data_IF_718898528282
#
_entry.id   IF_718898528282
#
_cell.length_a   1.000
_cell.length_b   1.000
_cell.length_c   1.000
_cell.angle_alpha   90.00
_cell.angle_beta   90.00
_cell.angle_gamma   90.00
#
_symmetry.space_group_name_H-M   'P 1'
#
loop_
_entity.id
_entity.type
_entity.pdbx_description
1 polymer ?
#
# COMPACT_ATOMS: atom_id res chain seq x y z
N UNK A 1 26.73 18.70 13.16
CA UNK A 1 26.92 17.19 12.90
C UNK A 1 25.21 16.50 13.45
N UNK A 2 24.95 16.76 12.03
CA UNK A 2 23.72 16.10 11.75
C UNK A 2 23.72 15.35 10.21
N UNK A 3 23.94 14.23 10.71
CA UNK A 3 23.47 13.21 9.17
C UNK A 3 23.65 11.83 9.16
N UNK A 4 23.52 10.93 10.28
CA UNK A 4 23.13 9.72 11.02
C UNK A 4 21.86 8.86 10.32
N UNK A 5 20.98 9.63 11.58
CA UNK A 5 19.32 9.42 11.36
C UNK A 5 18.50 9.36 10.04
N UNK A 6 18.86 10.45 9.08
CA UNK A 6 18.00 10.32 8.12
C UNK A 6 18.56 9.28 7.36
N UNK A 7 19.68 8.07 7.00
CA UNK A 7 19.93 7.01 6.55
C UNK A 7 19.86 5.66 7.29
N UNK A 8 19.63 5.94 8.97
CA UNK A 8 18.52 4.68 9.09
C UNK A 8 17.43 4.36 8.93
N UNK A 9 16.58 5.46 8.98
CA UNK A 9 15.00 5.13 8.95
C UNK A 9 14.97 4.73 7.45
N UNK A 10 15.75 5.67 6.52
CA UNK A 10 15.40 5.11 4.76
C UNK A 10 15.85 3.88 4.74
N UNK A 11 17.18 2.86 4.87
CA UNK A 11 17.69 1.96 5.56
C UNK A 11 16.52 0.80 5.81
N UNK A 12 16.15 1.44 6.85
CA UNK A 12 14.97 0.39 7.84
C UNK A 12 13.68 -0.28 6.76
N UNK A 13 13.40 0.75 6.02
CA UNK A 13 12.45 1.28 4.79
C UNK A 13 12.65 0.11 3.85
N UNK A 14 13.82 0.43 3.43
CA UNK A 14 14.09 -0.15 1.69
C UNK A 14 14.05 -1.80 2.24
N UNK A 15 14.96 -2.08 3.52
CA UNK A 15 15.10 -3.49 4.61
C UNK A 15 13.91 -3.87 4.30
N UNK A 16 12.94 -3.59 4.76
CA UNK A 16 11.31 -4.22 5.15
C UNK A 16 10.94 -3.70 3.59
N UNK A 17 10.72 -3.19 3.06
CA UNK A 17 10.01 -3.63 1.69
C UNK A 17 11.04 -4.37 0.34
N UNK A 18 12.52 -4.66 0.53
CA UNK A 18 12.96 -5.96 0.23
C UNK A 18 13.06 -7.05 0.82
N UNK A 19 11.98 -7.28 2.06
CA UNK A 19 12.08 -8.02 3.17
C UNK A 19 11.03 -9.53 1.80
N UNK A 20 10.64 -10.49 3.02
CA UNK A 20 9.76 -11.58 3.04
C UNK A 20 8.31 -11.22 2.90
N UNK A 21 7.30 -11.52 1.63
CA UNK A 21 5.70 -11.22 2.15
C UNK A 21 5.45 -12.68 1.38
N UNK A 22 4.05 -12.90 2.42
CA UNK A 22 3.20 -13.57 2.18
C UNK A 22 2.12 -13.51 1.42
N UNK A 23 1.64 -13.54 0.61
CA UNK A 23 0.80 -13.62 -0.45
C UNK A 23 -0.72 -14.05 0.40
N UNK A 24 -2.10 -13.19 1.12
CA UNK A 24 -2.97 -12.94 1.04
C UNK A 24 -4.18 -13.56 -0.68
N UNK A 25 -3.34 -14.97 -0.78
CA UNK A 25 -3.57 -15.83 -1.51
C UNK A 25 -5.23 -15.73 -2.30
N UNK A 26 -6.23 -16.53 -1.44
CA UNK A 26 -7.77 -16.23 -1.14
C UNK A 26 -8.37 -14.89 -1.08
N UNK A 27 -9.50 -14.95 -0.77
CA UNK A 27 -10.05 -13.86 -0.40
C UNK A 27 -10.39 -13.65 1.04
N UNK A 28 -10.44 -14.88 1.50
CA UNK A 28 -10.98 -15.25 3.38
C UNK A 28 -9.51 -14.70 3.73
N UNK A 29 -8.40 -14.93 3.29
CA UNK A 29 -7.22 -14.15 3.65
C UNK A 29 -6.99 -12.96 3.75
N UNK A 30 -7.51 -12.22 2.69
CA UNK A 30 -7.18 -10.63 2.74
C UNK A 30 -8.53 -10.06 3.78
N UNK A 31 -9.82 -11.04 3.58
CA UNK A 31 -10.46 -9.91 4.74
C UNK A 31 -10.43 -10.69 5.92
N UNK A 32 -9.57 -11.46 6.41
CA UNK A 32 -9.01 -11.59 8.23
C UNK A 32 -7.30 -10.58 7.86
N UNK A 33 -6.88 -10.25 6.81
CA UNK A 33 -5.85 -9.37 6.98
C UNK A 33 -6.61 -8.04 7.27
N UNK A 34 -8.08 -7.59 6.36
CA UNK A 34 -8.63 -6.15 7.05
C UNK A 34 -9.30 -6.11 8.18
N UNK A 35 -9.58 -7.14 8.66
CA UNK A 35 -10.03 -7.52 9.86
C UNK A 35 -9.26 -6.85 11.46
N UNK A 36 -7.68 -7.39 10.63
CA UNK A 36 -6.47 -6.99 11.85
C UNK A 36 -6.31 -5.97 12.13
N UNK A 37 -5.94 -5.29 10.31
CA UNK A 37 -6.38 -3.81 10.43
C UNK A 37 -7.54 -2.90 11.17
N UNK A 38 -8.29 -2.87 11.01
CA UNK A 38 -9.60 -2.52 11.78
C UNK A 38 -9.50 -2.95 12.85
N UNK A 39 -8.91 -3.72 13.57
CA UNK A 39 -8.78 -3.60 15.14
C UNK A 39 -8.14 -2.73 15.67
N UNK A 40 -6.84 -2.99 15.00
CA UNK A 40 -5.21 -2.16 15.41
C UNK A 40 -5.11 -1.01 14.21
N UNK A 41 -6.64 -0.08 14.15
CA UNK A 41 -6.52 1.01 13.03
C UNK A 41 -5.85 2.43 13.73
N UNK A 42 -5.50 2.08 15.05
CA UNK A 42 -4.85 3.45 15.61
C UNK A 42 -3.40 3.34 15.52
N UNK A 43 -2.94 2.03 15.53
CA UNK A 43 -1.36 1.67 15.09
C UNK A 43 -0.60 2.57 14.25
N UNK A 44 -0.38 4.19 13.55
CA UNK A 44 0.37 4.25 13.08
C UNK A 44 0.33 4.62 11.88
N UNK A 45 -0.48 4.16 11.07
CA UNK A 45 -0.44 3.43 9.75
C UNK A 45 -0.34 4.43 8.41
N UNK A 46 0.87 4.59 7.54
CA UNK A 46 1.05 5.29 6.53
C UNK A 46 0.59 4.65 5.45
N UNK A 47 -0.18 5.29 4.58
CA UNK A 47 -1.07 4.79 3.35
C UNK A 47 0.09 5.98 2.07
N UNK A 48 0.82 4.85 1.42
CA UNK A 48 1.44 5.98 0.34
C UNK A 48 1.01 4.92 -1.26
N UNK A 49 0.44 6.06 -1.57
CA UNK A 49 0.11 5.60 -3.34
C UNK A 49 1.60 5.86 -4.37
N UNK A 50 1.87 5.25 -5.15
CA UNK A 50 2.92 4.39 -5.64
C UNK A 50 2.73 5.65 -6.70
N UNK A 51 4.09 6.83 -6.99
CA UNK A 51 3.67 7.43 -7.98
C UNK A 51 3.35 9.01 -7.55
N UNK A 52 3.08 9.09 -6.80
CA UNK A 52 3.03 10.67 -5.74
C UNK A 52 3.71 10.82 -4.51
N UNK A 53 3.75 11.78 -3.84
CA UNK A 53 4.85 12.02 -2.97
C UNK A 53 4.41 10.86 -1.60
N UNK A 54 5.66 10.64 -1.43
CA UNK A 54 5.33 9.87 -0.26
C UNK A 54 4.93 10.78 1.21
N UNK A 55 3.72 10.32 2.14
CA UNK A 55 2.77 10.77 3.47
C UNK A 55 4.37 11.12 4.33
N UNK A 56 4.47 12.70 4.99
CA UNK A 56 5.19 12.66 6.27
C UNK A 56 4.67 12.29 7.39
N UNK A 57 3.02 12.02 7.45
CA UNK A 57 2.30 11.62 8.85
C UNK A 57 1.43 10.64 8.48
N UNK A 58 1.06 9.52 9.54
CA UNK A 58 0.69 8.83 9.47
C UNK A 58 -0.97 8.81 9.82
N UNK A 59 -1.81 7.95 9.07
CA UNK A 59 -3.24 8.60 8.48
C UNK A 59 -3.98 8.53 10.16
N UNK A 60 -5.26 8.96 10.35
CA UNK A 60 -6.02 8.64 11.30
C UNK A 60 -6.93 7.80 10.94
N UNK A 61 -6.77 6.87 11.91
CA UNK A 61 -8.47 5.95 12.17
C UNK A 61 -9.25 5.61 11.05
N UNK A 62 -9.87 6.55 11.31
CA UNK A 62 -11.08 7.24 10.26
C UNK A 62 -10.36 6.97 8.50
N UNK A 63 -9.45 7.81 8.52
CA UNK A 63 -8.81 7.55 7.11
C UNK A 63 -8.27 6.26 6.78
N UNK A 64 -7.90 5.22 7.98
CA UNK A 64 -7.39 3.96 7.89
C UNK A 64 -8.70 3.08 6.89
N UNK A 65 -9.85 3.35 8.18
CA UNK A 65 -10.89 2.65 7.99
C UNK A 65 -11.69 2.67 6.69
N UNK A 66 -11.88 4.37 6.19
CA UNK A 66 -12.30 4.37 4.81
C UNK A 66 -11.36 4.15 3.27
N UNK A 67 -9.65 4.07 3.89
CA UNK A 67 -9.03 3.78 2.90
C UNK A 67 -9.28 1.90 2.37
N UNK A 68 -9.38 0.85 3.93
CA UNK A 68 -9.49 -0.31 3.56
C UNK A 68 -10.92 -0.14 2.94
N UNK A 69 -12.12 0.08 3.50
CA UNK A 69 -13.26 0.02 2.52
C UNK A 69 -12.96 0.08 1.23
N UNK A 70 -12.42 1.48 0.56
CA UNK A 70 -12.73 1.40 -0.98
C UNK A 70 -11.22 0.93 -1.55
N UNK A 71 -10.38 0.61 -0.83
CA UNK A 71 -9.48 -0.08 -1.69
C UNK A 71 -10.04 -1.59 -1.44
N UNK A 72 -10.24 -2.93 -0.88
CA UNK A 72 -11.65 -3.89 -0.66
C UNK A 72 -12.40 -3.46 -1.79
N UNK A 73 -13.32 -2.99 -1.92
CA UNK A 73 -14.19 -2.56 -2.93
C UNK A 73 -13.51 -2.91 -4.56
N UNK A 74 -12.43 -1.75 -4.51
CA UNK A 74 -11.63 -2.00 -5.92
C UNK A 74 -11.43 -3.14 -6.22
N UNK A 75 -10.54 -3.85 -5.41
CA UNK A 75 -10.15 -4.89 -5.66
C UNK A 75 -11.14 -6.14 -5.81
N UNK A 76 -12.00 -5.96 -5.43
CA UNK A 76 -12.97 -7.30 -5.54
C UNK A 76 -13.54 -6.89 -7.05
N UNK A 77 -13.88 -5.04 -7.29
CA UNK A 77 -15.19 -5.28 -8.91
C UNK A 77 -13.85 -5.51 -10.23
N UNK A 78 -12.35 -5.18 -9.48
CA UNK A 78 -11.54 -4.70 -10.73
C UNK A 78 -10.69 -6.15 -10.98
N UNK A 79 -10.45 -6.85 -10.16
CA UNK A 79 -9.84 -8.12 -9.84
C UNK A 79 -10.61 -9.37 -10.42
N UNK A 80 -10.70 -10.22 -11.56
CA UNK A 80 -11.35 -10.95 -12.45
C UNK A 80 -11.39 -12.11 -11.84
N UNK A 81 -10.19 -12.62 -11.24
CA UNK A 81 -10.16 -13.53 -10.77
C UNK A 81 -11.01 -13.97 -9.31
N UNK A 82 -10.88 -15.50 -9.33
CA UNK A 82 -11.05 -16.39 -7.95
C UNK A 82 -10.61 -16.20 -6.72
N UNK A 83 -9.36 -15.77 -6.67
CA UNK A 83 -8.38 -15.58 -5.58
C UNK A 83 -7.83 -14.39 -5.64
N UNK A 84 -7.34 -13.66 -4.74
CA UNK A 84 -6.79 -12.45 -4.30
C UNK A 84 -5.53 -12.24 -5.31
N UNK A 85 -4.46 -13.06 -3.99
CA UNK A 85 -3.25 -12.91 -5.23
C UNK A 85 -2.19 -11.93 -5.47
N UNK A 86 -2.96 -10.52 -5.30
CA UNK A 86 -2.18 -9.15 -5.28
C UNK A 86 -2.02 -8.41 -4.13
N UNK A 87 -2.16 -8.53 -3.20
CA UNK A 87 -1.94 -8.34 -1.66
C UNK A 87 -1.25 -9.08 -0.89
N UNK A 88 0.11 -8.29 -0.45
CA UNK A 88 0.93 -8.80 0.38
C UNK A 88 0.97 -8.20 1.74
N UNK A 89 1.33 -9.40 2.71
CA UNK A 89 1.64 -8.73 4.32
C UNK A 89 3.43 -9.54 4.09
N UNK A 90 4.03 -8.63 4.80
CA UNK A 90 5.15 -9.04 5.86
C UNK A 90 4.85 -10.68 6.85
N UNK A 91 3.33 -10.02 7.24
CA UNK A 91 3.36 -10.92 8.48
C UNK A 91 1.37 -11.24 8.22
N UNK A 92 0.86 -12.05 7.93
CA UNK A 92 -0.75 -11.86 7.55
C UNK A 92 -1.32 -11.65 9.41
N UNK A 93 -0.82 -12.51 10.20
CA UNK A 93 -1.12 -12.41 11.50
C UNK A 93 -1.21 -11.23 12.54
N UNK A 94 0.26 -9.95 12.01
CA UNK A 94 0.57 -8.79 12.52
C UNK A 94 1.45 -8.24 11.91
N UNK A 95 0.72 -7.26 11.01
CA UNK A 95 1.08 -7.00 9.40
C UNK A 95 2.07 -5.61 9.92
N UNK A 96 2.88 -5.33 9.73
CA UNK A 96 3.92 -3.84 9.86
C UNK A 96 4.01 -3.26 8.56
N UNK A 97 4.48 -4.32 7.34
CA UNK A 97 4.31 -3.90 5.73
C UNK A 97 3.17 -4.39 4.70
N UNK A 98 2.47 -3.64 3.85
CA UNK A 98 2.09 -4.02 3.44
C UNK A 98 1.82 -3.80 1.96
N UNK A 99 1.65 -4.24 0.63
CA UNK A 99 1.87 -4.24 -0.73
C UNK A 99 0.50 -4.36 -1.30
N UNK A 100 0.14 -3.55 -2.02
CA UNK A 100 -1.39 -3.91 -3.09
C UNK A 100 -0.77 -3.65 -4.42
N UNK A 101 -1.22 -4.24 -5.06
CA UNK A 101 -1.06 -4.45 -6.05
C UNK A 101 -2.08 -3.53 -7.49
N UNK A 102 -2.16 -2.88 -8.70
CA UNK A 102 -3.27 -2.71 -8.95
C UNK A 102 -3.69 -3.90 -10.03
N UNK A 103 -4.80 -3.95 -10.09
CA UNK A 103 -5.45 -5.52 -11.05
C UNK A 103 -5.24 -4.74 -12.26
N UNK A 104 -5.65 -3.89 -12.81
CA UNK A 104 -5.28 -3.11 -13.41
C UNK A 104 -3.61 -2.78 -14.08
N UNK A 105 -2.55 -3.05 -13.66
CA UNK A 105 -1.44 -3.03 -14.14
C UNK A 105 -0.32 -4.31 -13.99
N UNK A 106 -1.49 -5.12 -13.65
CA UNK A 106 -0.96 -6.99 -13.72
C UNK A 106 -0.12 -7.63 -15.22
N UNK A 107 -0.94 -7.27 -16.28
CA UNK A 107 -0.78 -7.18 -17.34
C UNK A 107 0.72 -6.94 -18.05
N UNK A 108 1.59 -6.19 -17.52
CA UNK A 108 3.02 -5.54 -18.16
C UNK A 108 4.03 -6.55 -17.69
N UNK A 109 3.79 -7.73 -16.79
CA UNK A 109 4.73 -8.53 -16.52
C UNK A 109 4.55 -9.80 -17.15
N UNK A 110 4.33 -10.07 -17.97
CA UNK A 110 3.97 -11.79 -18.70
C UNK A 110 6.00 -12.35 -18.89
N UNK A 111 7.11 -11.85 -18.23
CA UNK A 111 8.10 -12.49 -18.92
C UNK A 111 8.92 -12.41 -17.30
N UNK A 112 9.61 -13.25 -16.75
CA UNK A 112 10.51 -12.96 -15.69
C UNK A 112 11.18 -11.58 -16.15
N UNK A 113 11.39 -10.70 -15.47
CA UNK A 113 11.83 -9.32 -15.29
C UNK A 113 13.12 -9.49 -14.38
N UNK A 114 14.20 -8.98 -14.14
CA UNK A 114 15.05 -8.44 -12.92
C UNK A 114 14.26 -7.92 -12.50
N UNK A 115 13.01 -6.61 -12.80
CA UNK A 115 12.61 -5.79 -12.29
C UNK A 115 11.39 -6.04 -12.12
N UNK A 116 10.44 -6.40 -10.35
CA UNK A 116 9.52 -6.62 -10.54
C UNK A 116 8.51 -5.42 -10.80
N UNK A 117 7.02 -5.42 -11.27
CA UNK A 117 6.26 -4.62 -10.70
C UNK A 117 6.04 -4.12 -9.75
N UNK A 118 6.30 -2.68 -9.04
CA UNK A 118 5.87 -1.87 -8.21
C UNK A 118 4.44 -1.59 -7.78
N UNK A 119 4.53 -2.27 -6.50
CA UNK A 119 2.70 -2.47 -6.02
C UNK A 119 1.90 -0.69 -6.67
N UNK A 120 1.12 -0.50 -6.48
CA UNK A 120 -0.05 0.28 -6.70
C UNK A 120 -0.36 1.25 -5.25
N UNK A 121 0.25 0.25 -3.88
CA UNK A 121 0.08 1.65 -2.62
C UNK A 121 0.65 0.53 -1.72
N UNK A 122 0.98 0.79 -0.41
CA UNK A 122 1.71 0.37 0.56
C UNK A 122 0.94 1.04 1.70
N UNK A 123 0.72 -0.19 2.81
CA UNK A 123 0.30 0.28 4.01
C UNK A 123 1.93 -0.52 4.70
N UNK A 124 2.08 0.68 5.33
CA UNK A 124 3.02 0.77 6.36
C UNK A 124 3.53 1.56 8.32
N UNK A 125 3.95 0.80 8.90
CA UNK A 125 3.90 1.52 10.34
C UNK A 125 4.80 2.27 9.93
N UNK A 126 6.14 2.25 9.17
CA UNK A 126 7.30 3.19 9.28
C UNK A 126 7.21 4.09 7.82
N UNK A 127 7.49 5.22 8.30
CA UNK A 127 7.57 6.14 7.24
C UNK A 127 7.84 5.64 5.59
N UNK A 128 7.34 5.74 4.87
CA UNK A 128 7.65 5.48 3.66
C UNK A 128 8.74 6.08 2.77
N UNK A 129 9.64 5.46 1.97
CA UNK A 129 10.34 6.51 0.96
C UNK A 129 9.86 6.38 -0.80
N UNK A 130 10.13 7.48 -1.12
CA UNK A 130 9.91 7.85 -2.31
C UNK A 130 10.09 6.50 -3.36
N UNK A 131 9.19 5.58 -3.66
CA UNK A 131 9.62 4.54 -5.03
C UNK A 131 10.02 5.45 -6.38
N UNK A 132 11.28 5.64 -6.29
CA UNK A 132 11.28 6.91 -7.74
C UNK A 132 10.48 6.12 -8.88
N UNK A 133 9.47 6.48 -9.75
CA UNK A 133 8.70 6.06 -10.60
C UNK A 133 9.38 6.15 -11.99
N UNK A 134 10.52 5.16 -12.41
CA UNK A 134 10.21 4.53 -13.76
C UNK A 134 9.24 4.18 -14.06
N UNK A 135 8.15 4.74 -14.74
CA UNK A 135 6.69 4.11 -15.45
C UNK A 135 5.43 5.22 -14.83
N UNK A 136 5.04 5.66 -15.60
CA UNK A 136 3.82 5.95 -16.02
C UNK A 136 2.61 5.85 -15.17
N UNK A 137 2.26 6.31 -14.01
CA UNK A 137 1.11 5.47 -13.21
C UNK A 137 -0.21 6.10 -13.98
N UNK A 138 -1.11 5.26 -14.26
CA UNK A 138 -2.40 5.16 -14.74
C UNK A 138 -3.42 6.87 -14.17
N UNK A 139 -3.90 7.77 -14.95
CA UNK A 139 -4.66 8.30 -14.80
C UNK A 139 -5.85 8.22 -14.24
N UNK A 140 -6.31 6.89 -13.79
CA UNK A 140 -7.37 7.11 -13.35
C UNK A 140 -7.10 6.53 -11.35
N UNK A 141 -6.00 6.16 -11.45
CA UNK A 141 -5.63 6.19 -9.90
C UNK A 141 -4.91 6.55 -9.24
N UNK A 142 -5.00 7.93 -10.27
CA UNK A 142 -4.35 9.46 -9.46
C UNK A 142 -5.76 9.92 -9.12
N UNK A 143 -6.44 9.90 -10.06
CA UNK A 143 -8.07 10.28 -9.66
C UNK A 143 -8.57 9.94 -8.25
N UNK A 144 -8.42 8.73 -8.42
CA UNK A 144 -9.13 7.81 -7.29
C UNK A 144 -8.36 8.19 -5.96
N UNK A 145 -7.04 7.97 -5.97
CA UNK A 145 -6.76 8.78 -5.01
C UNK A 145 -6.41 9.96 -4.19
N UNK A 146 -6.75 10.95 -4.91
CA UNK A 146 -6.98 12.23 -4.79
C UNK A 146 -7.98 12.66 -4.50
N UNK A 147 -9.42 11.51 -4.94
CA UNK A 147 -11.01 11.60 -4.40
C UNK A 147 -10.75 11.48 -2.61
N UNK A 148 -9.98 10.57 -2.84
CA UNK A 148 -9.82 9.63 -1.98
C UNK A 148 -9.51 10.81 -0.11
N UNK A 149 -8.58 11.42 -0.61
CA UNK A 149 -7.55 12.40 0.23
C UNK A 149 -8.08 13.44 0.32
N UNK A 150 -8.62 13.91 -0.50
CA UNK A 150 -9.09 15.78 -1.03
C UNK A 150 -10.18 15.95 -0.61
N UNK A 151 -11.15 15.09 -0.22
CA UNK A 151 -12.47 14.96 0.29
C UNK A 151 -12.42 15.76 2.29
N UNK A 152 -11.51 15.81 2.37
CA UNK A 152 -11.38 16.84 4.15
C UNK A 152 -10.09 17.83 3.89
N UNK A 153 -10.06 18.69 2.91
CA UNK A 153 -9.32 19.74 3.20
C UNK A 153 -10.84 21.35 3.38
N UNK A 154 -11.98 20.80 3.18
CA UNK A 154 -12.77 21.64 3.37
C UNK A 154 -13.74 21.54 4.83
N UNK A 155 -13.06 21.81 5.87
CA UNK A 155 -13.57 22.47 7.19
C UNK A 155 -12.84 23.36 7.94
N UNK A 156 -12.90 24.69 7.22
CA UNK A 156 -12.24 25.61 7.37
C UNK A 156 -13.49 26.52 8.93
#
# INVERSE_FOLDING_TARGET
>A
MENNSYNTAEQNFWHAFRGSFTSALRWHHLDALWNRLRENADDGWYIYAVGEPPPEQPVSRDKLLLFIQEINLLLRTEHKEDYCGIVYADNLQQPEFIKIYDPNNLGVSCGYSDNPPLPGWLLTRQIPYDLETMALTPKNRKRWWQRLFNQLVSTT
#
